data_IF_206819740654
#
_entry.id   IF_206819740654
#
_cell.length_a   1.000
_cell.length_b   1.000
_cell.length_c   1.000
_cell.angle_alpha   90.00
_cell.angle_beta   90.00
_cell.angle_gamma   90.00
#
_symmetry.space_group_name_H-M   'P 1'
#
loop_
_entity.id
_entity.type
_entity.pdbx_description
1 polymer ?
#
# COMPACT_ATOMS: atom_id res chain seq x y z
N UNK A 1 17.11 -4.37 11.39
CA UNK A 1 15.90 -5.51 11.15
C UNK A 1 15.62 -4.39 10.20
N UNK A 2 14.83 -5.37 9.03
CA UNK A 2 13.94 -4.34 8.26
C UNK A 2 12.78 -4.16 8.89
N UNK A 3 12.72 -2.77 8.74
CA UNK A 3 11.07 -2.38 8.83
C UNK A 3 9.77 -2.87 8.32
N UNK A 4 9.14 -3.40 9.55
CA UNK A 4 7.92 -4.12 8.58
C UNK A 4 6.88 -3.25 9.25
N UNK A 5 5.81 -2.97 8.12
CA UNK A 5 4.70 -1.89 8.26
C UNK A 5 3.57 -2.76 7.76
N UNK A 6 2.95 -2.85 8.49
CA UNK A 6 1.02 -3.91 8.28
C UNK A 6 0.19 -3.03 7.98
N UNK A 7 -0.40 -2.45 6.94
CA UNK A 7 -1.35 -2.01 6.11
C UNK A 7 -2.45 -2.69 5.76
N UNK A 8 -3.89 -2.72 6.36
CA UNK A 8 -4.87 -3.47 5.03
C UNK A 8 -4.61 -2.59 3.74
N UNK A 9 -5.08 -3.33 2.54
CA UNK A 9 -4.92 -2.46 1.57
C UNK A 9 -4.96 -3.24 0.24
N UNK A 10 -5.62 -2.74 -0.53
CA UNK A 10 -6.08 -2.83 -1.92
C UNK A 10 -5.39 -2.21 -3.25
N UNK A 11 -5.47 -2.72 -4.02
CA UNK A 11 -4.68 -2.08 -5.40
C UNK A 11 -4.79 -0.43 -5.41
N UNK A 12 -3.60 -0.05 -5.41
CA UNK A 12 -3.81 1.80 -5.34
C UNK A 12 -4.71 2.23 -3.79
N UNK A 13 -4.81 1.60 -3.20
CA UNK A 13 -5.17 2.37 -1.95
C UNK A 13 -4.77 1.17 -0.37
N UNK A 14 -4.76 2.05 0.36
CA UNK A 14 -4.22 1.54 1.75
C UNK A 14 -5.10 2.23 3.04
N UNK A 15 -5.65 1.28 3.85
CA UNK A 15 -6.41 1.47 4.72
C UNK A 15 -5.30 2.02 5.97
N UNK A 16 -6.34 3.31 6.76
CA UNK A 16 -5.76 3.91 7.54
C UNK A 16 -6.81 4.48 8.32
N UNK A 17 -6.97 3.88 10.19
CA UNK A 17 -7.80 4.28 10.90
C UNK A 17 -8.90 4.53 10.41
N UNK A 18 -9.80 3.71 9.73
CA UNK A 18 -11.31 3.28 9.10
C UNK A 18 -11.01 4.29 7.95
N UNK A 19 -10.09 4.94 7.38
CA UNK A 19 -10.40 5.41 5.91
C UNK A 19 -9.63 4.90 5.14
N UNK A 20 -10.32 4.79 4.02
CA UNK A 20 -9.84 4.40 2.60
C UNK A 20 -8.79 5.68 2.23
N UNK A 21 -7.24 5.35 2.08
CA UNK A 21 -6.67 6.18 1.30
C UNK A 21 -5.89 6.31 0.00
N UNK A 22 -5.24 6.74 -0.87
CA UNK A 22 -4.67 6.38 -1.97
C UNK A 22 -3.10 6.04 -1.53
N UNK A 23 -2.53 4.55 -2.02
CA UNK A 23 -1.21 4.51 -1.50
C UNK A 23 -0.69 5.72 -1.69
N UNK A 24 0.10 6.69 -3.05
CA UNK A 24 0.64 7.95 -2.67
C UNK A 24 0.11 8.80 -1.25
N UNK A 25 -0.80 8.84 -1.29
CA UNK A 25 -1.31 9.91 -0.18
C UNK A 25 -0.55 9.21 1.32
N UNK A 26 -1.19 7.84 1.30
CA UNK A 26 -0.54 7.18 2.80
C UNK A 26 0.66 7.00 2.84
N UNK A 27 1.55 6.99 1.49
CA UNK A 27 3.02 6.60 1.61
C UNK A 27 3.96 8.30 2.03
N UNK A 28 3.03 9.52 2.06
CA UNK A 28 4.06 10.34 2.38
C UNK A 28 3.30 10.80 3.56
N UNK A 29 2.15 10.17 4.87
CA UNK A 29 2.34 9.93 6.19
C UNK A 29 3.11 8.93 6.45
N UNK A 30 3.30 7.78 5.95
CA UNK A 30 3.90 6.66 6.53
C UNK A 30 5.68 7.01 6.66
N UNK A 31 6.24 7.66 5.30
CA UNK A 31 7.23 7.90 5.05
C UNK A 31 7.86 8.91 6.33
N UNK A 32 7.05 10.06 6.72
CA UNK A 32 7.23 11.15 7.90
C UNK A 32 7.47 10.11 8.92
N UNK A 33 6.88 9.37 9.38
CA UNK A 33 6.78 8.23 10.64
C UNK A 33 8.11 7.05 10.79
N UNK A 34 8.06 7.01 9.29
CA UNK A 34 9.63 6.12 9.41
C UNK A 34 11.10 7.04 9.28
N UNK A 35 11.03 8.04 8.73
CA UNK A 35 12.10 9.38 9.00
C UNK A 35 12.45 9.25 10.68
N UNK A 36 11.23 9.32 11.45
CA UNK A 36 11.81 9.74 12.65
C UNK A 36 11.89 8.30 13.85
N UNK A 37 11.94 7.29 13.00
CA UNK A 37 12.14 5.97 13.64
C UNK A 37 13.54 4.80 13.83
N UNK A 38 14.05 5.59 12.41
CA UNK A 38 15.30 4.31 12.06
C UNK A 38 16.39 4.83 11.57
N UNK A 39 17.93 4.54 11.67
CA UNK A 39 18.79 4.79 10.92
C UNK A 39 18.62 4.46 9.74
N UNK A 40 19.40 4.89 8.23
CA UNK A 40 18.97 5.41 7.35
C UNK A 40 18.52 3.97 5.84
N UNK A 41 19.15 3.41 5.89
CA UNK A 41 19.24 1.80 5.09
C UNK A 41 18.88 0.80 4.84
N UNK A 42 17.64 0.45 6.08
CA UNK A 42 17.19 -0.77 5.97
C UNK A 42 16.37 -0.89 5.43
N UNK A 43 15.54 -2.44 4.31
CA UNK A 43 14.57 -2.20 3.43
C UNK A 43 13.66 -2.21 4.43
N UNK A 44 12.62 -1.84 3.75
CA UNK A 44 10.91 -1.81 4.57
C UNK A 44 10.60 -2.99 3.64
N UNK A 45 9.70 -4.09 4.46
CA UNK A 45 8.33 -5.06 4.44
C UNK A 45 7.22 -3.81 4.68
N UNK A 46 6.42 -4.23 3.68
CA UNK A 46 5.39 -3.22 3.70
C UNK A 46 4.39 -4.70 3.27
N UNK A 47 3.85 -4.96 4.28
CA UNK A 47 2.63 -6.20 4.53
C UNK A 47 1.50 -5.56 4.03
N UNK A 48 0.99 -5.08 3.26
CA UNK A 48 -0.36 -4.88 2.21
C UNK A 48 -0.90 -5.79 0.90
N UNK A 49 -2.11 -6.03 1.61
CA UNK A 49 -2.86 -6.82 0.20
C UNK A 49 -2.87 -5.85 -1.06
N UNK A 50 -2.11 -6.83 -1.93
CA UNK A 50 -2.46 -6.10 -3.34
C UNK A 50 -1.06 -4.51 -3.25
N UNK A 51 -0.30 -4.68 -2.33
CA UNK A 51 0.78 -3.98 -2.44
C UNK A 51 1.66 -3.62 -3.23
N UNK A 52 1.92 -5.00 -4.23
CA UNK A 52 2.83 -4.54 -5.33
C UNK A 52 1.55 -4.36 -6.64
N UNK A 53 0.48 -4.45 -6.63
CA UNK A 53 0.01 -4.64 -7.71
C UNK A 53 -0.08 -2.96 -8.57
N UNK A 54 -0.18 -3.11 -9.25
CA UNK A 54 -0.25 -2.15 -10.36
C UNK A 54 1.58 -1.69 -10.19
N UNK A 55 2.39 -2.18 -10.54
CA UNK A 55 3.67 -1.65 -10.68
C UNK A 55 4.15 -0.67 -10.44
N UNK A 56 4.77 0.40 -11.36
CA UNK A 56 5.05 1.63 -10.83
C UNK A 56 4.41 2.39 -10.09
N UNK A 57 2.90 2.30 -10.35
CA UNK A 57 1.66 2.67 -9.90
C UNK A 57 1.41 2.35 -7.91
N UNK A 58 2.00 1.23 -7.87
CA UNK A 58 1.40 0.49 -6.58
C UNK A 58 2.20 1.07 -6.09
N UNK A 59 1.21 0.38 -4.10
CA UNK A 59 1.39 1.50 -3.08
C UNK A 59 2.70 1.11 -2.71
N UNK A 60 3.44 -0.10 -2.57
CA UNK A 60 4.35 0.01 -2.64
C UNK A 60 5.82 0.42 -2.98
N UNK A 61 5.58 0.66 -4.60
CA UNK A 61 6.17 1.76 -5.23
C UNK A 61 5.99 3.12 -4.68
N UNK A 62 4.90 3.52 -3.88
CA UNK A 62 4.70 5.18 -3.67
C UNK A 62 5.84 5.17 -2.41
N UNK A 63 5.73 4.37 -1.56
CA UNK A 63 5.88 4.30 -0.19
C UNK A 63 7.85 3.89 -0.53
N UNK A 64 8.01 3.34 -1.41
CA UNK A 64 9.68 3.26 -2.12
C UNK A 64 9.75 5.03 -2.49
N UNK A 65 9.21 5.46 -3.37
CA UNK A 65 9.81 7.11 -3.83
C UNK A 65 9.02 7.95 -2.44
N UNK A 66 8.49 7.95 -1.69
CA UNK A 66 8.53 8.73 -0.66
C UNK A 66 9.45 8.44 0.58
N UNK A 67 9.74 7.21 0.65
CA UNK A 67 10.66 6.86 2.09
C UNK A 67 12.14 7.14 1.29
N UNK A 68 12.50 7.66 0.02
CA UNK A 68 13.21 6.81 -0.30
C UNK A 68 14.35 6.18 -0.44
N UNK A 69 13.26 4.88 0.25
CA UNK A 69 14.38 3.02 0.89
C UNK A 69 13.73 2.38 -0.19
N UNK A 70 14.43 1.31 -0.81
CA UNK A 70 13.93 0.14 -1.52
C UNK A 70 12.68 -0.80 -0.45
N UNK A 71 11.43 -0.81 -0.75
CA UNK A 71 10.33 -1.15 -0.23
C UNK A 71 10.04 -2.99 -0.68
N UNK A 72 9.61 -3.75 -0.09
CA UNK A 72 9.04 -4.53 -0.54
C UNK A 72 7.70 -5.13 -0.34
N UNK A 73 6.38 -5.14 -1.71
CA UNK A 73 4.90 -4.92 -1.63
C UNK A 73 4.96 -6.62 -1.98
N UNK A 74 3.76 -6.84 -1.69
CA UNK A 74 3.16 -8.45 -2.22
C UNK A 74 2.31 -8.21 -3.17
N UNK A 75 2.28 -9.60 -4.31
CA UNK A 75 0.62 -9.81 -5.20
C UNK A 75 -0.08 -10.22 -4.05
N UNK A 76 -1.66 -9.96 -4.53
CA UNK A 76 -3.02 -10.93 -4.00
C UNK A 76 -2.66 -10.00 -2.35
N UNK A 77 -3.50 -11.05 -1.71
CA UNK A 77 -3.78 -11.24 -0.66
C UNK A 77 -2.91 -11.69 0.74
N UNK A 78 -1.99 -10.88 2.03
CA UNK A 78 -1.36 -11.41 2.51
C UNK A 78 -1.42 -11.58 3.72
N UNK A 79 -1.28 -12.10 4.76
CA UNK A 79 -0.67 -11.81 6.34
C UNK A 79 0.42 -11.91 6.82
N UNK A 80 0.43 -11.21 7.70
CA UNK A 80 1.52 -11.47 8.49
C UNK A 80 2.40 -12.20 9.11
N UNK A 81 1.71 -13.52 9.24
CA UNK A 81 2.42 -14.90 9.29
C UNK A 81 3.16 -15.47 7.64
N UNK A 82 2.39 -15.11 6.74
CA UNK A 82 2.93 -15.71 5.33
C UNK A 82 3.44 -14.63 4.57
N UNK A 83 3.84 -13.23 5.11
CA UNK A 83 4.77 -12.36 4.52
C UNK A 83 6.36 -12.60 4.73
N UNK A 84 6.38 -13.43 5.75
CA UNK A 84 7.67 -14.02 6.14
C UNK A 84 7.84 -15.49 5.10
N UNK A 85 6.78 -16.59 4.79
CA UNK A 85 7.11 -17.37 4.07
C UNK A 85 7.40 -16.99 2.79
N UNK A 86 8.47 -17.00 2.46
CA UNK A 86 8.52 -17.13 0.56
C UNK A 86 8.00 -16.77 -0.32
N UNK A 87 6.71 -15.95 -0.15
CA UNK A 87 6.26 -15.37 -1.00
C UNK A 87 6.55 -14.34 -1.98
N UNK A 88 6.48 -14.77 -3.04
CA UNK A 88 6.79 -13.83 -4.39
C UNK A 88 6.60 -12.15 -4.19
N UNK A 89 7.36 -11.46 -3.03
CA UNK A 89 7.46 -9.80 -2.11
C UNK A 89 8.27 -9.59 -3.93
N UNK A 90 8.01 -8.29 -4.12
CA UNK A 90 8.54 -7.56 -5.42
C UNK A 90 9.20 -6.69 -4.28
N UNK A 91 10.85 -6.27 -5.05
CA UNK A 91 10.80 -5.08 -3.97
C UNK A 91 11.16 -4.12 -4.95
N UNK A 92 10.63 -2.88 -4.77
CA UNK A 92 10.48 -1.87 -5.27
C UNK A 92 11.68 -0.46 -4.52
N UNK A 93 12.17 -0.04 -5.83
CA UNK A 93 13.35 0.76 -5.43
C UNK A 93 12.59 2.41 -5.73
N UNK A 94 13.51 3.19 -5.34
CA UNK A 94 12.27 5.15 -5.08
C UNK A 94 12.71 5.12 -6.78
N UNK A 95 11.72 5.70 -7.28
CA UNK A 95 12.21 6.52 -8.93
C UNK A 95 12.40 7.77 -9.07
N UNK A 96 13.15 8.06 -10.26
CA UNK A 96 13.61 9.65 -10.11
C UNK A 96 12.53 10.51 -9.97
N UNK A 97 12.44 11.77 -9.28
CA UNK A 97 11.81 12.74 -8.95
C UNK A 97 10.66 13.08 -9.74
N UNK A 98 10.55 13.17 -11.21
CA UNK A 98 10.01 13.44 -12.13
C UNK A 98 9.14 12.08 -12.41
N UNK A 99 9.56 10.81 -12.28
CA UNK A 99 8.73 9.74 -12.72
C UNK A 99 7.84 9.30 -11.51
N UNK A 100 8.33 9.46 -10.24
CA UNK A 100 7.29 9.35 -9.26
C UNK A 100 6.46 10.15 -8.89
N UNK A 101 6.67 11.62 -9.94
CA UNK A 101 5.41 12.17 -9.35
C UNK A 101 4.27 12.09 -10.16
N UNK A 102 4.68 11.76 -11.98
CA UNK A 102 3.64 11.01 -12.68
C UNK A 102 2.98 9.97 -12.27
N UNK A 103 3.84 8.59 -11.27
CA UNK A 103 3.35 7.84 -10.50
C UNK A 103 2.28 8.17 -9.10
N UNK A 104 2.91 9.04 -8.45
CA UNK A 104 1.88 9.47 -7.48
C UNK A 104 0.53 10.08 -8.63
N UNK A 105 0.44 10.86 -9.38
CA UNK A 105 -0.47 11.04 -9.86
C UNK A 105 -1.62 10.18 -10.73
N UNK A 106 -0.52 8.94 -11.13
CA UNK A 106 -1.47 7.88 -11.67
C UNK A 106 -2.51 7.12 -10.60
N UNK A 107 -1.17 6.44 -9.67
CA UNK A 107 -1.85 6.23 -8.23
C UNK A 107 -3.10 6.59 -7.50
N UNK A 108 -3.29 7.97 -7.57
CA UNK A 108 -4.67 8.76 -7.40
C UNK A 108 -5.66 8.61 -8.18
N UNK A 109 -5.20 8.71 -9.63
CA UNK A 109 -6.36 8.50 -10.25
C UNK A 109 -7.10 6.90 -10.55
N UNK A 110 -6.34 6.43 -10.24
CA UNK A 110 -6.80 4.98 -10.26
C UNK A 110 -6.96 4.63 -9.10
N UNK A 111 -6.72 5.30 -8.39
CA UNK A 111 -7.09 4.59 -6.38
C UNK A 111 -9.22 5.13 -6.73
N UNK A 112 -9.67 5.77 -7.46
CA UNK A 112 -10.65 6.57 -7.34
C UNK A 112 -11.79 5.27 -7.82
N UNK A 113 -11.57 4.83 -9.15
CA UNK A 113 -12.50 3.11 -9.19
C UNK A 113 -12.52 2.34 -8.64
N UNK A 114 -11.31 1.87 -7.64
CA UNK A 114 -10.81 1.01 -7.02
C UNK A 114 -11.64 1.42 -5.56
N UNK A 115 -11.89 2.64 -5.27
CA UNK A 115 -12.64 3.11 -4.04
C UNK A 115 -13.79 3.03 -4.16
N UNK A 116 -14.29 3.37 -5.42
CA UNK A 116 -15.74 3.57 -5.45
C UNK A 116 -16.49 1.69 -5.63
N UNK A 117 -14.97 0.65 -6.05
CA UNK A 117 -15.98 -0.67 -5.93
C UNK A 117 -15.64 -1.28 -4.73
N UNK A 118 -14.37 -0.93 -3.62
CA UNK A 118 -14.28 -1.51 -2.44
C UNK A 118 -15.75 -0.63 -1.85
N UNK A 119 -16.41 0.55 -1.84
CA UNK A 119 -17.44 0.76 -1.30
C UNK A 119 -18.46 0.26 -1.37
N UNK A 120 -18.84 0.36 -2.84
CA UNK A 120 -20.32 -0.51 -3.26
C UNK A 120 -20.15 -2.18 -2.67
N UNK A 121 -18.96 -3.10 -3.03
CA UNK A 121 -18.69 -4.03 -2.13
C UNK A 121 -19.08 -3.84 -0.72
N UNK A 122 -18.77 -2.76 -0.23
CA UNK A 122 -18.68 -2.88 1.53
C UNK A 122 -20.51 -2.98 1.48
N UNK A 123 -21.56 -1.99 0.88
CA UNK A 123 -22.65 -1.50 1.18
C UNK A 123 -23.35 -3.47 0.71
N UNK A 124 -23.15 -3.61 -0.79
CA UNK A 124 -23.88 -4.78 -1.13
C UNK A 124 -23.44 -6.43 0.33
N UNK A 125 -22.51 -5.91 0.61
CA UNK A 125 -22.39 -7.06 1.98
C UNK A 125 -23.00 -6.55 2.87
N UNK A 126 -23.18 -5.29 3.52
CA UNK A 126 -24.18 -5.31 4.61
C UNK A 126 -25.76 -5.32 4.31
N UNK A 127 -26.08 -4.83 3.05
CA UNK A 127 -27.43 -5.17 2.51
C UNK A 127 -27.57 -6.61 2.63
N UNK A 128 -26.39 -7.71 2.54
CA UNK A 128 -26.03 -8.53 2.58
C UNK A 128 -26.86 -9.22 4.21
N UNK A 129 -26.68 -8.99 4.85
CA UNK A 129 -26.20 -9.15 6.72
C UNK A 129 -27.52 -8.49 7.45
N UNK A 130 -28.44 -8.15 6.43
CA UNK A 130 -29.38 -7.54 7.23
C UNK A 130 -30.79 -8.69 7.43
N UNK A 131 -30.18 -10.15 7.50
CA UNK A 131 -30.62 -11.00 7.98
C UNK A 131 -29.98 -12.07 8.87
N UNK A 132 -30.54 -11.61 10.31
CA UNK A 132 -29.56 -11.29 11.30
C UNK A 132 -28.36 -10.60 11.26
N UNK A 133 -28.17 -9.04 12.02
CA UNK A 133 -28.33 -8.87 13.19
C UNK A 133 -28.87 -7.63 13.80
#
# INVERSE_FOLDING_TARGET
MPISISRHGAPFLVQHDNCIRSGASQSSSLSKTICHSSNSYDKINFVSCHGANGGYFSNAQMLANTSGRPVTGYYGRVNKLTANLAFTGRTFYPQDKTIARICSAGNRILSGPVKALVYLRGLLTQDADDNHW
#
